data_IF_779769919217
#
_entry.id   IF_779769919217
#
_cell.length_a   1.000
_cell.length_b   1.000
_cell.length_c   1.000
_cell.angle_alpha   90.00
_cell.angle_beta   90.00
_cell.angle_gamma   90.00
#
_symmetry.space_group_name_H-M   'P 1'
#
loop_
_entity.id
_entity.type
_entity.pdbx_description
1 polymer ?
#
# COMPACT_ATOMS: atom_id res chain seq x y z
N UNK A 1 -26.23 -17.25 6.10
CA UNK A 1 -25.50 -16.23 5.21
C UNK A 1 -24.27 -15.72 5.88
N UNK A 2 -23.20 -15.31 5.19
CA UNK A 2 -21.81 -15.20 5.56
C UNK A 2 -21.15 -13.33 5.44
N UNK A 3 -20.75 -12.79 6.31
CA UNK A 3 -20.15 -11.14 6.26
C UNK A 3 -18.83 -11.94 6.39
N UNK A 4 -17.84 -11.26 5.02
CA UNK A 4 -17.00 -11.24 5.25
C UNK A 4 -15.89 -9.57 5.05
N UNK A 5 -15.28 -9.72 6.27
CA UNK A 5 -14.93 -8.34 6.21
C UNK A 5 -13.56 -8.45 6.01
N UNK A 6 -12.89 -7.43 5.09
CA UNK A 6 -11.69 -7.99 4.52
C UNK A 6 -11.11 -6.69 4.78
N UNK A 7 -9.71 -6.72 5.24
CA UNK A 7 -8.66 -5.13 5.47
C UNK A 7 -7.52 -5.57 4.15
N UNK A 8 -7.79 -4.92 2.94
CA UNK A 8 -6.57 -4.58 1.83
C UNK A 8 -5.06 -3.87 2.33
N UNK A 9 -4.19 -4.66 1.84
CA UNK A 9 -2.80 -4.06 2.36
C UNK A 9 -2.08 -4.39 1.12
N UNK A 10 -1.03 -3.50 0.57
CA UNK A 10 -0.36 -3.28 -0.90
C UNK A 10 0.38 -4.52 -0.39
N UNK A 11 1.46 -5.06 0.78
CA UNK A 11 1.99 -5.95 0.59
C UNK A 11 2.30 -6.49 1.94
N UNK A 12 2.81 -7.31 1.91
CA UNK A 12 3.36 -8.01 3.83
C UNK A 12 4.10 -7.63 4.98
N UNK A 13 5.02 -6.40 4.29
CA UNK A 13 5.92 -5.51 4.74
C UNK A 13 5.00 -4.39 5.50
N UNK A 14 4.20 -4.02 4.99
CA UNK A 14 3.44 -2.74 5.22
C UNK A 14 2.63 -2.92 7.01
N UNK A 15 2.34 -3.95 7.51
CA UNK A 15 1.42 -4.25 8.37
C UNK A 15 2.23 -4.59 10.01
N UNK A 16 2.40 -3.41 10.19
CA UNK A 16 3.49 -2.90 11.84
C UNK A 16 2.35 -3.31 13.00
N UNK A 17 3.32 -3.55 14.02
CA UNK A 17 2.40 -3.97 15.12
C UNK A 17 1.35 -3.18 15.86
N UNK A 18 1.40 -2.07 16.05
CA UNK A 18 0.04 -0.97 15.69
C UNK A 18 -1.17 -1.12 15.22
N UNK A 19 -0.72 -1.40 13.85
CA UNK A 19 -1.69 -1.21 12.87
C UNK A 19 -2.41 -2.40 13.09
N UNK A 20 -1.39 -3.93 13.35
CA UNK A 20 -2.50 -4.79 13.60
C UNK A 20 -3.54 -5.23 14.70
N UNK A 21 -3.16 -4.65 15.86
CA UNK A 21 -3.88 -4.18 16.92
C UNK A 21 -5.25 -3.40 16.74
N UNK A 22 -4.73 -2.65 16.01
CA UNK A 22 -6.32 -1.40 15.28
C UNK A 22 -7.07 -1.99 14.48
N UNK A 23 -6.06 -2.98 13.54
CA UNK A 23 -7.44 -3.92 12.78
C UNK A 23 -8.26 -5.07 13.31
N UNK A 24 -7.06 -5.63 14.26
CA UNK A 24 -8.13 -6.50 15.26
C UNK A 24 -9.28 -5.80 16.00
N UNK A 25 -8.90 -4.56 16.90
CA UNK A 25 -10.03 -4.29 17.44
C UNK A 25 -11.55 -3.68 16.77
N UNK A 26 -10.93 -3.68 14.86
CA UNK A 26 -12.20 -3.55 14.47
C UNK A 26 -12.49 -4.36 13.94
N UNK A 27 -12.01 -5.67 13.87
CA UNK A 27 -12.77 -6.65 13.33
C UNK A 27 -13.61 -7.43 14.61
N UNK A 28 -13.06 -6.99 15.88
CA UNK A 28 -13.60 -7.85 16.91
C UNK A 28 -14.90 -6.97 17.02
N UNK A 29 -15.33 -5.65 16.97
CA UNK A 29 -16.31 -4.73 16.68
C UNK A 29 -16.91 -5.33 15.59
N UNK A 30 -16.70 -5.63 14.73
CA UNK A 30 -17.45 -6.01 13.61
C UNK A 30 -18.27 -7.22 13.75
N UNK A 31 -17.44 -7.82 14.28
CA UNK A 31 -17.94 -9.46 14.92
C UNK A 31 -19.09 -9.21 15.47
N UNK A 32 -18.74 -8.55 16.23
CA UNK A 32 -20.27 -8.38 17.46
C UNK A 32 -21.71 -8.17 16.71
N UNK A 33 -21.43 -7.15 15.69
CA UNK A 33 -22.32 -6.37 14.78
C UNK A 33 -22.84 -7.92 13.73
N UNK A 34 -22.02 -8.67 13.15
CA UNK A 34 -22.15 -9.70 12.50
C UNK A 34 -23.48 -11.01 13.57
N UNK A 35 -22.84 -11.00 15.06
CA UNK A 35 -23.38 -11.71 15.82
C UNK A 35 -24.63 -11.22 16.21
N UNK A 36 -25.46 -10.13 16.31
CA UNK A 36 -26.12 -9.51 16.35
C UNK A 36 -27.61 -9.78 15.08
N UNK A 37 -27.19 -9.84 14.38
CA UNK A 37 -27.60 -10.10 12.92
C UNK A 37 -27.75 -11.49 12.39
N UNK A 38 -26.82 -12.39 13.69
CA UNK A 38 -26.99 -13.76 13.41
C UNK A 38 -26.48 -14.51 12.23
N UNK A 39 -25.55 -13.63 11.68
CA UNK A 39 -24.22 -14.12 10.34
C UNK A 39 -23.16 -14.23 10.44
N UNK A 40 -22.76 -15.55 10.16
CA UNK A 40 -21.32 -15.94 10.22
C UNK A 40 -20.18 -14.90 9.61
N UNK A 41 -19.29 -14.92 10.81
CA UNK A 41 -18.30 -13.74 10.16
C UNK A 41 -17.05 -14.37 10.02
N UNK A 42 -16.23 -13.85 8.80
CA UNK A 42 -15.49 -14.33 8.23
C UNK A 42 -13.90 -13.01 8.20
N UNK A 43 -13.33 -12.80 9.38
CA UNK A 43 -12.25 -11.48 9.04
C UNK A 43 -11.25 -11.65 8.26
N UNK A 44 -10.77 -11.17 7.28
CA UNK A 44 -9.21 -11.68 6.40
C UNK A 44 -8.65 -10.32 6.42
N UNK A 45 -7.08 -10.72 6.30
CA UNK A 45 -6.41 -9.03 5.85
C UNK A 45 -5.41 -10.22 4.91
N UNK A 46 -6.05 -9.11 3.97
CA UNK A 46 -5.46 -9.44 2.31
C UNK A 46 -4.20 -8.43 1.35
N UNK A 47 -3.24 -9.28 1.92
CA UNK A 47 -2.09 -8.55 1.02
C UNK A 47 -2.33 -8.61 -0.55
N UNK A 48 -2.28 -7.63 -1.42
CA UNK A 48 -2.63 -7.57 -3.35
C UNK A 48 -1.38 -8.32 -3.70
N UNK A 49 0.02 -8.24 -3.17
CA UNK A 49 0.51 -8.99 -3.39
C UNK A 49 2.15 -9.77 -2.39
N UNK A 50 3.22 -10.22 -3.07
CA UNK A 50 3.79 -10.57 -2.25
C UNK A 50 3.31 -12.54 -1.75
N UNK A 51 4.14 -13.38 -0.69
CA UNK A 51 3.94 -14.61 -0.01
C UNK A 51 3.92 -14.10 1.27
N UNK A 52 2.80 -14.85 1.89
CA UNK A 52 3.02 -14.91 3.32
C UNK A 52 4.17 -15.66 3.72
N UNK A 53 4.73 -15.11 4.72
CA UNK A 53 5.92 -15.87 5.69
C UNK A 53 5.35 -16.95 6.40
N UNK A 54 4.80 -18.02 6.58
CA UNK A 54 4.48 -18.84 7.44
C UNK A 54 5.59 -18.16 8.53
N UNK A 55 5.32 -17.70 9.50
CA UNK A 55 5.26 -17.79 10.99
C UNK A 55 4.83 -19.16 11.51
N UNK A 56 5.78 -19.95 12.26
CA UNK A 56 5.19 -20.69 13.71
C UNK A 56 5.34 -20.34 14.60
N UNK A 57 5.80 -19.38 14.82
CA UNK A 57 5.74 -18.29 16.24
C UNK A 57 4.59 -17.57 16.31
N UNK A 58 3.41 -18.10 16.82
CA UNK A 58 2.80 -17.34 17.47
C UNK A 58 1.28 -17.55 17.81
N UNK A 59 0.30 -16.91 18.84
CA UNK A 59 -1.30 -17.99 18.76
C UNK A 59 -1.89 -17.68 17.48
N UNK A 60 -3.01 -18.84 17.50
CA UNK A 60 -3.32 -18.92 16.59
C UNK A 60 -4.70 -17.09 16.29
N UNK A 61 -4.43 -16.84 15.00
CA UNK A 61 -5.30 -15.51 14.75
C UNK A 61 -7.05 -15.99 14.99
N UNK A 62 -7.16 -14.82 14.95
CA UNK A 62 -8.82 -14.17 14.96
C UNK A 62 -9.24 -14.47 13.51
N UNK A 63 -8.12 -13.75 12.50
CA UNK A 63 -8.31 -13.91 11.59
C UNK A 63 -7.80 -14.25 10.17
N UNK A 64 -7.99 -14.65 9.27
CA UNK A 64 -7.12 -15.11 8.23
C UNK A 64 -6.11 -14.10 7.88
N UNK A 65 -4.88 -14.71 7.52
CA UNK A 65 -3.80 -13.62 6.41
C UNK A 65 -3.76 -14.60 5.04
N UNK A 66 -4.22 -13.82 4.18
CA UNK A 66 -3.78 -14.34 2.70
C UNK A 66 -3.03 -13.11 1.71
N UNK A 67 -2.23 -13.53 1.20
CA UNK A 67 -0.98 -13.08 -0.06
C UNK A 67 -1.51 -13.20 -1.35
N UNK A 68 -1.14 -12.28 -2.22
CA UNK A 68 -0.87 -12.58 -3.62
C UNK A 68 -2.03 -13.02 -4.16
N UNK A 69 -1.41 -14.61 -5.12
CA UNK A 69 -2.57 -15.08 -5.26
C UNK A 69 -3.81 -15.85 -4.89
N UNK A 70 -3.25 -16.33 -3.28
CA UNK A 70 -4.43 -17.28 -2.13
C UNK A 70 -5.55 -15.58 -2.17
N UNK A 71 -4.90 -14.67 -1.74
CA UNK A 71 -5.64 -13.62 -1.34
C UNK A 71 -6.62 -12.99 -2.98
N UNK A 72 -6.15 -12.89 -4.00
CA UNK A 72 -6.94 -12.88 -4.80
C UNK A 72 -8.05 -13.65 -5.64
N UNK A 73 -7.69 -14.98 -5.61
CA UNK A 73 -8.78 -16.64 -5.66
C UNK A 73 -9.37 -16.53 -4.46
N UNK A 74 -9.54 -16.57 -3.36
CA UNK A 74 -10.34 -16.09 -2.29
C UNK A 74 -11.09 -15.17 -2.76
N UNK A 75 -10.93 -13.97 -3.01
CA UNK A 75 -11.77 -12.51 -3.15
C UNK A 75 -12.47 -12.41 -4.38
N UNK A 76 -12.13 -13.10 -5.49
CA UNK A 76 -12.92 -13.24 -6.42
C UNK A 76 -13.39 -14.56 -7.73
N UNK A 77 -12.82 -15.53 -6.34
CA UNK A 77 -13.37 -17.00 -6.74
C UNK A 77 -12.61 -17.55 -8.18
N UNK A 78 -11.47 -16.46 -8.54
CA UNK A 78 -11.06 -16.92 -9.85
C UNK A 78 -9.21 -17.33 -9.59
N UNK A 79 -8.90 -18.67 -9.64
CA UNK A 79 -7.81 -18.73 -9.59
C UNK A 79 -6.67 -17.93 -10.69
N UNK A 80 -6.75 -17.87 -11.53
CA UNK A 80 -5.93 -17.02 -12.85
C UNK A 80 -6.47 -15.37 -12.77
N UNK A 81 -7.32 -14.95 -11.74
CA UNK A 81 -7.00 -13.49 -11.30
C UNK A 81 -5.90 -12.53 -11.10
N UNK A 82 -4.98 -13.20 -10.22
CA UNK A 82 -4.26 -13.01 -10.14
C UNK A 82 -2.79 -12.35 -11.08
N UNK A 83 -2.81 -13.73 -11.94
CA UNK A 83 -2.26 -13.18 -12.94
C UNK A 83 -2.51 -12.33 -14.38
N UNK A 84 -3.42 -12.24 -14.65
CA UNK A 84 -4.47 -11.46 -15.25
C UNK A 84 -4.26 -10.01 -14.70
N UNK A 85 -4.19 -9.74 -13.40
CA UNK A 85 -4.42 -8.54 -13.17
C UNK A 85 -2.55 -7.97 -13.24
N UNK A 86 -1.77 -8.81 -13.12
CA UNK A 86 -0.31 -8.82 -13.14
C UNK A 86 0.15 -8.47 -14.38
N UNK A 87 -0.79 -8.95 -15.52
CA UNK A 87 -0.52 -8.70 -17.19
C UNK A 87 -1.05 -7.25 -17.25
N UNK A 88 -2.17 -6.84 -16.77
CA UNK A 88 -2.76 -5.59 -17.23
C UNK A 88 -2.48 -4.77 -16.65
N UNK A 89 -1.46 -4.99 -15.83
CA UNK A 89 -0.58 -3.59 -15.02
C UNK A 89 0.75 -3.70 -15.94
N UNK A 90 1.24 -4.53 -16.57
CA UNK A 90 2.36 -4.73 -17.20
C UNK A 90 2.24 -3.81 -18.43
N UNK A 91 1.09 -3.61 -19.04
CA UNK A 91 0.61 -2.78 -20.30
C UNK A 91 0.36 -1.72 -19.71
N UNK A 92 0.05 -1.10 -18.46
CA UNK A 92 -0.17 0.05 -18.83
C UNK A 92 0.76 1.51 -19.05
N UNK A 93 2.02 0.76 -18.43
CA UNK A 93 3.03 1.94 -18.96
C UNK A 93 3.22 2.04 -20.58
N UNK A 94 2.56 1.18 -21.18
CA UNK A 94 2.58 1.46 -22.66
C UNK A 94 2.03 2.57 -23.03
N UNK A 95 0.46 2.46 -22.36
CA UNK A 95 -0.72 2.87 -22.80
C UNK A 95 -0.31 4.91 -22.39
N UNK A 96 0.05 4.67 -20.91
CA UNK A 96 -0.17 6.12 -20.46
C UNK A 96 1.74 6.72 -20.47
N UNK A 97 2.66 6.15 -21.38
CA UNK A 97 3.85 6.80 -21.27
C UNK A 97 4.22 7.82 -21.52
N UNK A 98 3.67 8.84 -22.44
CA UNK A 98 3.56 9.91 -22.80
C UNK A 98 3.32 10.96 -21.85
N UNK A 99 1.93 11.01 -20.89
CA UNK A 99 1.11 11.39 -19.98
C UNK A 99 2.12 11.32 -18.47
N UNK A 100 2.82 10.36 -18.68
CA UNK A 100 3.67 10.47 -17.28
C UNK A 100 4.73 10.96 -17.90
N UNK A 101 5.46 10.61 -19.04
CA UNK A 101 6.69 11.81 -19.04
C UNK A 101 6.63 13.04 -19.36
N UNK A 102 5.65 13.46 -19.88
CA UNK A 102 5.10 14.99 -19.62
C UNK A 102 4.82 15.40 -18.14
N UNK A 103 4.35 15.15 -17.36
CA UNK A 103 4.08 14.93 -16.01
C UNK A 103 5.62 14.92 -15.31
N UNK A 104 6.60 13.82 -15.31
CA UNK A 104 7.72 13.58 -14.84
C UNK A 104 8.76 15.17 -15.30
N UNK A 105 8.66 15.32 -16.60
CA UNK A 105 9.16 16.53 -17.18
C UNK A 105 8.79 17.77 -16.27
N UNK A 106 7.42 17.95 -16.26
CA UNK A 106 6.94 19.07 -15.48
C UNK A 106 7.19 19.10 -13.90
N UNK A 107 7.43 18.14 -13.22
CA UNK A 107 7.82 18.14 -12.02
C UNK A 107 9.11 18.07 -11.77
N UNK A 108 9.99 17.78 -12.75
CA UNK A 108 11.85 17.74 -12.89
C UNK A 108 11.74 19.51 -13.11
N UNK A 109 11.21 20.17 -14.12
CA UNK A 109 11.46 21.07 -14.25
C UNK A 109 11.00 21.96 -13.22
N UNK A 110 9.86 22.23 -12.53
CA UNK A 110 9.21 22.92 -11.09
C UNK A 110 10.65 22.89 -10.17
N UNK A 111 11.30 21.19 -9.78
CA UNK A 111 12.13 21.19 -8.84
C UNK A 111 13.00 21.89 -9.20
N UNK A 112 14.01 21.84 -10.49
CA UNK A 112 14.63 22.67 -10.73
C UNK A 112 15.38 24.01 -10.85
N UNK A 113 14.03 24.21 -11.01
CA UNK A 113 13.51 25.88 -10.84
C UNK A 113 13.53 26.55 -9.17
N UNK A 114 12.41 25.84 -8.36
CA UNK A 114 12.22 25.57 -7.34
C UNK A 114 13.87 26.05 -6.13
N UNK A 115 14.37 24.89 -6.53
CA UNK A 115 16.10 24.52 -6.19
C UNK A 115 16.84 25.75 -6.86
N UNK A 116 16.96 25.98 -8.01
CA UNK A 116 17.83 27.40 -8.34
C UNK A 116 17.32 28.70 -7.38
N UNK A 117 15.88 28.80 -7.44
CA UNK A 117 15.70 30.25 -6.77
C UNK A 117 15.92 30.20 -5.29
N UNK A 118 15.84 28.87 -4.57
CA UNK A 118 15.73 29.20 -3.35
C UNK A 118 17.30 28.80 -3.01
N UNK A 119 18.27 27.88 -3.87
CA UNK A 119 19.43 27.33 -2.81
C UNK A 119 20.56 27.65 -3.64
N UNK A 120 20.36 28.68 -4.57
CA UNK A 120 21.71 29.07 -5.67
C UNK A 120 21.82 30.22 -5.26
N UNK A 121 22.77 30.90 -5.56
CA UNK A 121 23.31 32.40 -6.01
C UNK A 121 23.13 32.73 -7.70
N UNK A 122 23.38 34.13 -7.70
CA UNK A 122 23.17 34.34 -9.21
C UNK A 122 24.16 33.85 -10.13
N UNK A 123 25.76 33.14 -9.62
CA UNK A 123 26.51 32.71 -10.85
C UNK A 123 26.01 31.22 -10.50
N UNK A 124 24.87 30.82 -10.23
CA UNK A 124 24.33 29.32 -10.43
C UNK A 124 25.07 28.20 -9.59
N UNK A 125 25.98 29.11 -8.53
CA UNK A 125 26.72 27.93 -7.41
C UNK A 125 25.66 27.60 -6.20
N UNK A 126 25.68 26.82 -5.42
CA UNK A 126 24.58 26.87 -4.80
C UNK A 126 25.47 26.90 -3.06
N UNK A 127 24.49 27.52 -2.64
CA UNK A 127 24.39 28.29 -0.83
C UNK A 127 24.36 27.06 -0.39
N UNK A 128 25.38 26.03 0.39
CA UNK A 128 25.26 25.22 0.89
C UNK A 128 25.12 25.33 2.57
N UNK A 129 24.77 26.92 3.14
CA UNK A 129 24.87 27.00 3.98
C UNK A 129 23.23 27.25 4.18
N UNK A 130 22.48 27.91 3.33
CA UNK A 130 20.96 27.70 3.24
C UNK A 130 20.63 26.36 3.09
N UNK A 131 21.05 25.62 2.31
CA UNK A 131 20.54 24.56 2.24
C UNK A 131 21.07 23.13 3.05
N UNK A 132 21.89 23.58 4.00
CA UNK A 132 22.18 22.49 5.13
C UNK A 132 21.21 23.08 5.79
N UNK A 133 20.68 24.44 6.68
CA UNK A 133 19.70 24.50 7.68
C UNK A 133 18.97 24.59 7.22
N UNK A 134 18.39 24.89 6.18
CA UNK A 134 17.01 24.14 5.12
C UNK A 134 16.79 22.40 5.59
N UNK A 135 17.61 21.75 5.59
CA UNK A 135 18.03 20.35 5.98
C UNK A 135 17.65 19.66 7.46
N UNK A 136 18.32 20.61 7.96
CA UNK A 136 18.56 20.29 9.72
C UNK A 136 17.58 20.93 10.37
N UNK A 137 16.32 21.37 9.75
CA UNK A 137 15.16 21.92 10.48
C UNK A 137 15.68 22.83 11.58
N UNK A 138 16.50 23.83 11.20
CA UNK A 138 16.78 24.99 11.82
C UNK A 138 16.54 26.38 11.39
#
# INVERSE_FOLDING_TARGET
DTIYAIAVKSGTSVFNADSRKKQEQNFMAASKLAQQAKKRFVPIVGYGYGKKKVSNRGLPKFYMELAGKDFWTELTGDEEFYIKLIRFMDKLPEKYVEEFDASYQKAANRLVREFTQEFCFEDGSIDWEKLVKFNSGN
#
